data_IF_234585157511
#
_entry.id   IF_234585157511
#
_cell.length_a   1.000
_cell.length_b   1.000
_cell.length_c   1.000
_cell.angle_alpha   90.00
_cell.angle_beta   90.00
_cell.angle_gamma   90.00
#
_symmetry.space_group_name_H-M   'P 1'
#
loop_
_entity.id
_entity.type
_entity.pdbx_description
1 polymer ?
#
# COMPACT_ATOMS: atom_id res chain seq x y z
N UNK A 1 -5.23 6.05 -9.52
CA UNK A 1 -6.44 5.64 -9.68
C UNK A 1 -7.33 6.42 -9.07
N UNK A 2 -8.41 6.55 -9.72
CA UNK A 2 -9.79 7.33 -8.90
C UNK A 2 -10.73 6.07 -8.17
N UNK A 3 -10.56 6.24 -7.06
CA UNK A 3 -11.60 5.17 -6.34
C UNK A 3 -12.94 5.52 -6.34
N UNK A 4 -13.34 3.95 -6.95
CA UNK A 4 -14.41 4.17 -7.08
C UNK A 4 -15.63 3.39 -6.50
N UNK A 5 -16.47 4.16 -5.11
CA UNK A 5 -17.45 3.51 -4.05
C UNK A 5 -18.69 2.75 -4.75
N UNK A 6 -19.11 2.72 -5.99
CA UNK A 6 -20.42 2.54 -6.16
C UNK A 6 -21.04 3.30 -5.58
N UNK A 7 -22.84 2.51 -5.72
CA UNK A 7 -23.75 3.47 -5.51
C UNK A 7 -23.88 3.18 -3.68
N UNK A 8 -22.79 2.79 -2.80
CA UNK A 8 -23.31 3.02 -1.19
C UNK A 8 -22.69 4.58 -0.83
N UNK A 9 -23.12 5.19 -0.06
CA UNK A 9 -22.70 6.40 0.60
C UNK A 9 -21.11 6.63 1.36
N UNK A 10 -20.27 6.51 0.09
CA UNK A 10 -18.71 6.52 0.79
C UNK A 10 -18.09 8.37 1.02
N UNK A 11 -17.99 8.55 2.02
CA UNK A 11 -17.36 10.15 1.98
C UNK A 11 -16.11 10.17 0.85
N UNK A 12 -15.52 8.93 0.74
CA UNK A 12 -14.03 8.67 -0.27
C UNK A 12 -14.37 8.15 -1.59
N UNK A 13 -15.53 8.30 -2.11
CA UNK A 13 -15.58 8.63 -3.30
C UNK A 13 -14.97 9.17 -4.45
N UNK A 14 -14.58 8.97 -5.77
CA UNK A 14 -13.82 9.73 -6.36
C UNK A 14 -12.91 10.07 -5.56
N UNK A 15 -12.05 9.99 -4.60
CA UNK A 15 -10.67 10.23 -4.09
C UNK A 15 -9.94 9.65 -4.54
N UNK A 16 -8.56 10.27 -4.79
CA UNK A 16 -7.56 9.76 -5.99
C UNK A 16 -6.58 9.06 -5.12
N UNK A 17 -5.95 7.56 -5.79
CA UNK A 17 -5.33 6.71 -5.07
C UNK A 17 -4.20 6.30 -5.40
N UNK A 18 -2.74 7.52 -5.28
CA UNK A 18 -1.60 7.63 -5.82
C UNK A 18 -0.93 6.34 -5.55
N UNK A 19 0.38 5.99 -5.72
CA UNK A 19 1.55 5.08 -5.25
C UNK A 19 2.71 5.61 -5.44
N UNK A 20 3.81 6.06 -5.03
CA UNK A 20 5.08 6.37 -5.31
C UNK A 20 5.69 5.16 -5.15
N UNK A 21 7.02 4.54 -5.98
CA UNK A 21 7.66 3.08 -5.80
C UNK A 21 9.05 3.76 -5.78
N UNK A 22 10.23 2.92 -5.43
CA UNK A 22 11.57 3.19 -5.43
C UNK A 22 12.35 1.67 -5.11
N UNK A 23 13.14 1.55 -5.36
CA UNK A 23 14.28 0.48 -4.98
C UNK A 23 14.96 0.70 -3.85
N UNK A 24 14.58 -0.11 -2.98
CA UNK A 24 15.62 -0.44 -1.91
C UNK A 24 16.58 -0.96 -1.61
N UNK A 25 17.73 -1.00 -0.87
CA UNK A 25 19.21 -1.58 -0.34
C UNK A 25 18.57 -3.50 -0.13
N UNK A 26 17.53 -3.38 0.63
CA UNK A 26 17.01 -3.98 1.50
C UNK A 26 16.51 -5.26 1.05
N UNK A 27 16.96 -6.47 0.21
CA UNK A 27 16.51 -7.21 -0.58
C UNK A 27 15.37 -8.46 -0.28
N UNK A 28 14.67 -8.70 -0.56
CA UNK A 28 13.13 -9.64 0.40
C UNK A 28 12.47 -8.86 0.90
N UNK A 29 12.20 -7.43 1.37
CA UNK A 29 11.36 -6.79 2.07
C UNK A 29 10.90 -6.25 1.40
N UNK A 30 9.02 -5.48 1.68
CA UNK A 30 8.68 -4.58 1.63
C UNK A 30 8.33 -3.45 2.78
N UNK A 31 8.39 -2.15 2.20
CA UNK A 31 8.34 -1.01 3.23
C UNK A 31 7.28 0.07 2.41
N UNK A 32 6.03 -0.21 3.81
CA UNK A 32 4.91 1.02 3.29
C UNK A 32 4.89 1.75 4.11
N UNK A 33 4.79 2.89 3.52
CA UNK A 33 4.81 3.99 4.23
C UNK A 33 3.11 5.02 3.74
N UNK A 34 2.85 6.03 4.34
CA UNK A 34 1.53 7.06 4.02
C UNK A 34 2.02 8.24 3.08
N UNK A 35 1.65 8.76 2.34
CA UNK A 35 1.58 9.86 1.42
C UNK A 35 0.48 10.95 1.75
N UNK A 36 1.14 11.84 1.38
CA UNK A 36 0.26 13.37 1.55
C UNK A 36 -1.16 12.45 0.88
N UNK A 37 -1.84 12.87 2.31
CA UNK A 37 -3.42 12.53 2.15
C UNK A 37 -3.58 11.03 3.61
N UNK A 38 -2.86 10.53 3.83
CA UNK A 38 -2.59 9.81 4.67
C UNK A 38 -2.60 9.66 6.22
N UNK A 39 -3.50 9.91 6.59
CA UNK A 39 -3.21 10.05 8.55
C UNK A 39 -2.53 9.36 8.89
N UNK A 40 -2.04 9.84 10.06
CA UNK A 40 -0.84 8.87 11.08
C UNK A 40 -1.52 8.87 12.62
N UNK A 41 -1.49 7.65 12.91
CA UNK A 41 -2.06 7.48 13.86
C UNK A 41 -1.23 8.06 15.38
N UNK A 42 -2.51 9.10 16.19
CA UNK A 42 -2.27 9.61 17.14
C UNK A 42 -3.03 8.93 18.26
N UNK A 43 -3.99 7.93 18.41
CA UNK A 43 -4.46 7.14 19.36
C UNK A 43 -3.96 5.99 19.20
N UNK A 44 -4.13 4.83 20.66
CA UNK A 44 -3.54 3.76 20.43
C UNK A 44 -4.71 3.00 20.22
N UNK A 45 -5.21 1.64 19.86
CA UNK A 45 -6.61 0.88 19.72
C UNK A 45 -6.71 0.29 18.31
N UNK A 46 -6.03 0.37 17.35
CA UNK A 46 -5.96 -0.38 16.34
C UNK A 46 -5.14 -1.08 15.80
N UNK A 47 -4.25 -1.82 16.27
CA UNK A 47 -3.11 -2.93 15.82
C UNK A 47 -1.86 -2.18 15.45
N UNK A 48 -1.86 -0.78 15.46
CA UNK A 48 -0.79 0.10 14.77
C UNK A 48 -0.29 0.86 15.88
N UNK A 49 0.98 1.05 15.96
CA UNK A 49 1.88 2.36 16.49
C UNK A 49 1.59 3.42 16.46
N UNK A 50 1.20 4.27 17.32
CA UNK A 50 1.34 5.79 17.51
C UNK A 50 2.95 6.32 16.57
N UNK A 51 1.88 7.46 15.32
CA UNK A 51 3.00 7.62 14.55
C UNK A 51 3.37 7.01 12.85
N UNK A 52 2.62 5.64 13.31
CA UNK A 52 2.69 4.93 11.96
C UNK A 52 1.62 5.26 11.17
N UNK A 53 1.44 5.41 9.72
CA UNK A 53 0.67 5.54 8.70
C UNK A 53 -0.83 5.05 9.12
N UNK A 54 -1.78 5.67 8.99
CA UNK A 54 -3.17 4.87 9.23
C UNK A 54 -3.35 4.12 8.24
N UNK A 55 -2.91 2.81 8.12
CA UNK A 55 -3.41 1.78 6.83
C UNK A 55 -3.23 0.69 8.24
N UNK A 56 -4.43 0.01 7.45
CA UNK A 56 -4.84 -0.85 8.08
C UNK A 56 -4.06 -2.46 7.89
N UNK A 57 -4.18 -3.28 8.63
CA UNK A 57 -3.61 -4.80 8.21
C UNK A 57 -3.97 -5.20 7.02
N UNK A 58 -5.58 -5.35 7.08
CA UNK A 58 -5.48 -5.85 6.05
C UNK A 58 -5.33 -5.53 4.71
N UNK A 59 -5.49 -3.79 4.17
CA UNK A 59 -4.92 -3.12 3.51
C UNK A 59 -3.14 -3.49 3.02
N UNK A 60 -2.47 -3.32 4.19
CA UNK A 60 -0.95 -3.13 3.66
C UNK A 60 -0.57 -5.36 3.46
N UNK A 61 -1.46 -5.84 4.22
CA UNK A 61 -1.05 -7.54 3.26
C UNK A 61 -1.66 -7.56 1.82
N UNK A 62 -2.85 -6.67 1.14
CA UNK A 62 -3.14 -7.03 0.20
C UNK A 62 -2.01 -6.29 -0.70
N UNK A 63 -1.45 -5.17 -0.19
CA UNK A 63 -0.48 -4.35 -1.08
C UNK A 63 0.91 -5.00 -1.16
N UNK A 64 1.36 -5.55 0.07
CA UNK A 64 2.33 -6.49 0.19
C UNK A 64 2.06 -8.08 -1.26
N UNK A 65 1.02 -8.50 -0.98
CA UNK A 65 0.81 -9.69 -1.59
C UNK A 65 0.84 -9.28 -3.23
N UNK A 66 -0.15 -7.77 -3.28
CA UNK A 66 0.07 -7.61 -5.34
C UNK A 66 1.25 -7.21 -5.25
N UNK A 67 2.59 -6.69 -4.90
CA UNK A 67 3.37 -6.35 -5.72
C UNK A 67 4.59 -7.38 -5.71
N UNK A 68 4.23 -8.21 -4.94
CA UNK A 68 4.59 -9.90 -4.61
C UNK A 68 4.43 -10.25 -5.96
N UNK A 69 3.38 -10.97 -6.24
CA UNK A 69 2.71 -11.21 -7.84
C UNK A 69 3.15 -10.62 -8.79
N UNK A 70 2.86 -9.12 -9.08
CA UNK A 70 3.67 -8.47 -10.05
C UNK A 70 5.14 -8.01 -10.17
N UNK A 71 5.99 -8.53 -9.16
CA UNK A 71 7.38 -8.21 -9.30
C UNK A 71 7.49 -9.31 -9.70
N UNK A 72 7.76 -10.64 -9.45
CA UNK A 72 7.58 -11.86 -9.91
C UNK A 72 7.26 -11.86 -11.68
N UNK A 73 6.26 -11.97 -12.00
CA UNK A 73 5.86 -11.87 -13.26
C UNK A 73 6.64 -10.69 -14.52
N UNK A 74 7.17 -9.17 -13.63
CA UNK A 74 7.75 -8.41 -14.26
C UNK A 74 9.43 -8.78 -14.17
N UNK A 75 9.63 -10.00 -13.18
CA UNK A 75 11.32 -10.29 -13.26
C UNK A 75 11.08 -11.33 -13.89
N UNK A 76 10.43 -12.03 -14.36
CA UNK A 76 10.39 -13.84 -15.40
C UNK A 76 10.30 -12.84 -16.89
N UNK A 77 9.33 -11.69 -16.90
CA UNK A 77 9.42 -11.16 -18.26
C UNK A 77 10.43 -10.41 -18.60
N UNK A 78 11.64 -10.09 -17.87
CA UNK A 78 12.41 -9.25 -17.68
C UNK A 78 13.90 -10.49 -17.82
N UNK A 79 13.81 -11.70 -18.21
CA UNK A 79 14.40 -13.15 -17.86
C UNK A 79 15.27 -12.71 -16.34
N UNK A 80 15.17 -11.91 -15.83
CA UNK A 80 15.93 -12.05 -14.00
C UNK A 80 15.66 -12.93 -13.55
N UNK A 81 16.28 -13.44 -12.87
CA UNK A 81 16.17 -14.72 -11.82
C UNK A 81 15.98 -13.83 -10.25
N UNK A 82 15.14 -14.77 -9.68
CA UNK A 82 14.97 -14.35 -8.20
C UNK A 82 14.61 -15.77 -7.26
#
# INVERSE_FOLDING_TARGET
MIKDGGDDPDVTHGAEIVVDLELTSNPNSIEIDGGEGVGRITKPGIGLEIGQAAINPTPRKMITENLILTAKEILEKMELKY
#
